data_IF_078517228223
#
_entry.id   IF_078517228223
#
_cell.length_a   1.000
_cell.length_b   1.000
_cell.length_c   1.000
_cell.angle_alpha   90.00
_cell.angle_beta   90.00
_cell.angle_gamma   90.00
#
_symmetry.space_group_name_H-M   'P 1'
#
loop_
_entity.id
_entity.type
_entity.pdbx_description
1 polymer ?
#
# COMPACT_ATOMS: atom_id res chain seq x y z
N UNK A 1 4.87 -12.88 -6.52
CA UNK A 1 4.18 -12.44 -5.74
C UNK A 1 3.85 -13.53 -4.98
N UNK A 2 3.02 -14.46 -5.58
CA UNK A 2 2.16 -15.60 -4.96
C UNK A 2 3.14 -16.17 -3.96
N UNK A 3 4.51 -16.74 -3.95
CA UNK A 3 5.55 -16.99 -3.04
C UNK A 3 5.75 -16.24 -1.94
N UNK A 4 5.88 -14.70 -2.66
CA UNK A 4 6.13 -14.05 -1.41
C UNK A 4 4.91 -13.61 -0.13
N UNK A 5 3.26 -13.97 -1.09
CA UNK A 5 2.05 -13.74 -0.14
C UNK A 5 2.25 -15.74 0.74
N UNK A 6 2.43 -16.13 -0.02
CA UNK A 6 2.40 -17.36 0.85
C UNK A 6 3.67 -17.14 2.21
N UNK A 7 4.49 -16.96 2.22
CA UNK A 7 5.52 -16.54 3.26
C UNK A 7 5.26 -15.82 4.19
N UNK A 8 3.99 -14.74 3.71
CA UNK A 8 3.57 -13.46 4.85
C UNK A 8 2.06 -14.20 5.11
N UNK A 9 1.67 -15.22 5.25
CA UNK A 9 -0.08 -15.65 5.38
C UNK A 9 -0.55 -15.04 4.55
N UNK A 10 -0.52 -14.82 3.28
CA UNK A 10 -1.57 -14.39 1.84
C UNK A 10 -1.80 -13.03 2.25
N UNK A 11 -0.80 -12.35 2.96
CA UNK A 11 -0.70 -10.35 3.33
C UNK A 11 0.59 -9.90 2.08
N UNK A 12 -0.40 -9.22 1.62
CA UNK A 12 0.48 -8.00 0.86
C UNK A 12 -0.10 -6.43 1.03
N UNK A 13 1.25 -5.43 1.37
CA UNK A 13 0.84 -4.39 1.35
C UNK A 13 1.45 -3.90 0.08
N UNK A 14 0.97 -3.27 -0.37
CA UNK A 14 0.97 -2.08 -2.14
C UNK A 14 1.22 -0.43 -1.29
N UNK A 15 2.04 -0.34 -1.75
CA UNK A 15 2.46 1.94 -1.50
C UNK A 15 2.82 1.93 -2.63
N UNK A 16 2.05 3.43 -2.67
CA UNK A 16 2.41 4.08 -4.22
C UNK A 16 2.21 5.33 -3.74
N UNK A 17 3.29 6.37 -4.38
CA UNK A 17 2.87 8.13 -4.65
C UNK A 17 1.92 8.50 -5.80
N UNK A 18 0.68 8.01 -5.65
CA UNK A 18 -0.40 7.77 -6.68
C UNK A 18 -1.60 7.84 -5.72
N UNK A 19 -2.91 8.43 -6.98
CA UNK A 19 -4.50 7.95 -6.28
C UNK A 19 -4.58 6.87 -6.55
N UNK A 20 -5.20 6.84 -4.85
CA UNK A 20 -5.69 5.10 -4.26
C UNK A 20 -6.62 3.85 -5.56
N UNK A 21 -7.02 5.05 -6.75
CA UNK A 21 -7.83 4.23 -7.33
C UNK A 21 -6.89 4.26 -8.71
N UNK A 22 -7.47 2.85 -9.31
CA UNK A 22 -6.64 2.46 -10.86
C UNK A 22 -4.88 2.56 -10.68
N UNK A 23 -4.58 2.01 -9.49
CA UNK A 23 -3.06 2.33 -9.72
C UNK A 23 -2.44 1.25 -9.04
N UNK A 24 -0.85 0.84 -8.63
CA UNK A 24 -0.50 -0.33 -8.58
C UNK A 24 -1.21 -1.35 -7.17
N UNK A 25 -2.06 -0.82 -6.41
CA UNK A 25 -2.96 -1.55 -5.58
C UNK A 25 -3.52 -2.41 -6.12
N UNK A 26 -4.42 -1.60 -7.04
CA UNK A 26 -5.38 -2.17 -7.62
C UNK A 26 -4.38 -3.26 -9.09
N UNK A 27 -3.93 -3.00 -9.62
CA UNK A 27 -3.10 -3.90 -10.48
C UNK A 27 -2.85 -5.20 -9.77
N UNK A 28 -2.23 -4.98 -8.46
CA UNK A 28 -1.74 -6.08 -7.77
C UNK A 28 -3.16 -6.61 -7.13
N UNK A 29 -3.50 -6.32 -7.21
CA UNK A 29 -5.33 -7.02 -6.42
C UNK A 29 -5.85 -7.28 -7.27
N UNK A 30 -5.97 -6.86 -8.68
CA UNK A 30 -6.86 -7.80 -9.99
C UNK A 30 -5.39 -8.78 -10.01
N UNK A 31 -4.16 -8.93 -9.76
CA UNK A 31 -3.53 -10.55 -10.24
C UNK A 31 -3.48 -11.02 -9.30
N UNK A 32 -3.68 -10.92 -7.75
CA UNK A 32 -3.02 -12.00 -6.79
C UNK A 32 -4.70 -12.59 -6.32
N UNK A 33 -5.91 -11.65 -6.20
CA UNK A 33 -7.56 -11.24 -5.47
C UNK A 33 -8.06 -12.88 -5.66
N UNK A 34 -7.90 -13.49 -6.91
CA UNK A 34 -8.21 -15.09 -7.53
C UNK A 34 -7.95 -15.94 -6.38
N UNK A 35 -6.60 -15.56 -6.08
CA UNK A 35 -5.76 -16.78 -5.17
C UNK A 35 -6.67 -16.63 -3.64
N UNK A 36 -7.61 -15.50 -3.30
CA UNK A 36 -7.61 -15.23 -1.85
C UNK A 36 -6.17 -14.81 -0.95
N UNK A 37 -5.45 -13.94 -1.88
CA UNK A 37 -4.43 -12.94 -1.28
C UNK A 37 -5.34 -11.28 -0.98
N UNK A 38 -4.86 -11.35 0.41
CA UNK A 38 -5.32 -10.13 0.67
C UNK A 38 -4.34 -8.63 0.66
N UNK A 39 -4.77 -7.57 0.18
CA UNK A 39 -4.40 -6.79 -0.22
C UNK A 39 -4.64 -5.69 0.04
N UNK A 40 -3.49 -4.83 1.04
CA UNK A 40 -3.52 -3.84 1.43
C UNK A 40 -3.19 -2.79 0.96
N UNK A 41 -3.43 -1.49 0.97
CA UNK A 41 -3.17 -0.04 0.25
C UNK A 41 -3.00 0.83 1.64
N UNK A 42 -1.54 1.17 0.84
CA UNK A 42 -1.22 3.13 0.94
C UNK A 42 -0.84 4.21 -0.24
N UNK A 43 -1.72 5.03 -0.05
CA UNK A 43 -1.66 5.29 -1.20
C UNK A 43 -2.33 7.34 -0.86
N UNK A 44 -2.76 7.97 -1.80
CA UNK A 44 -2.74 9.38 -2.32
C UNK A 44 -4.28 9.23 -2.35
N UNK A 45 -5.51 10.07 -1.34
CA UNK A 45 -6.58 10.13 -1.18
C UNK A 45 -6.94 11.16 -1.31
N UNK A 46 -6.20 12.27 -1.31
CA UNK A 46 -6.56 14.29 -1.31
C UNK A 46 -5.94 14.34 -2.47
N UNK A 47 -5.99 16.09 -2.83
CA UNK A 47 -5.85 16.75 -3.94
C UNK A 47 -4.61 17.04 -3.42
N UNK A 48 -3.11 16.44 -4.07
CA UNK A 48 -1.72 17.69 -3.83
C UNK A 48 -1.81 19.22 -3.89
N UNK A 49 -1.05 19.63 -2.60
CA UNK A 49 -0.51 20.40 -3.06
C UNK A 49 1.16 21.00 -2.73
N UNK A 50 2.00 22.06 -2.96
CA UNK A 50 2.89 21.95 -3.33
C UNK A 50 3.76 22.37 -1.96
N UNK A 51 4.89 21.14 -1.72
CA UNK A 51 5.50 21.23 -0.44
C UNK A 51 7.02 20.20 -0.64
N UNK A 52 8.10 20.03 0.23
CA UNK A 52 8.52 19.05 0.03
C UNK A 52 8.51 17.80 -0.04
N UNK A 53 9.55 16.97 -0.73
CA UNK A 53 9.15 15.92 -1.17
C UNK A 53 9.01 15.05 -0.06
N UNK A 54 9.81 15.41 1.49
CA UNK A 54 9.78 14.19 2.56
C UNK A 54 8.25 14.37 3.51
N UNK A 55 8.08 16.07 3.14
CA UNK A 55 7.01 16.58 3.97
C UNK A 55 6.00 15.92 3.25
N UNK A 56 5.81 15.68 1.77
CA UNK A 56 4.52 15.26 1.08
C UNK A 56 4.28 13.69 1.67
N UNK A 57 5.59 12.61 1.60
CA UNK A 57 5.20 11.56 1.67
C UNK A 57 4.67 11.27 2.83
N UNK A 58 5.34 12.08 3.99
CA UNK A 58 4.89 11.48 5.37
C UNK A 58 3.15 12.71 5.49
N UNK A 59 2.74 13.68 5.15
CA UNK A 59 2.04 14.09 4.97
C UNK A 59 0.51 12.83 4.48
N UNK A 60 0.82 12.34 3.44
CA UNK A 60 -0.06 11.41 2.47
C UNK A 60 0.19 10.24 3.41
N UNK A 61 0.75 9.76 3.93
CA UNK A 61 0.94 8.46 4.89
C UNK A 61 1.83 7.42 4.23
N UNK A 62 2.48 7.48 3.15
CA UNK A 62 3.24 6.33 2.39
C UNK A 62 4.60 6.66 3.05
N UNK A 63 5.28 7.70 3.64
CA UNK A 63 6.43 7.61 4.35
C UNK A 63 6.71 6.24 5.43
N UNK A 64 7.73 6.19 5.32
CA UNK A 64 8.16 4.72 6.09
C UNK A 64 7.22 4.38 7.99
N UNK A 65 6.95 5.45 8.38
CA UNK A 65 6.39 5.31 9.37
C UNK A 65 4.71 4.77 9.50
N UNK A 66 4.35 4.97 8.67
CA UNK A 66 2.97 4.83 7.83
C UNK A 66 3.09 3.27 7.49
N UNK A 67 3.85 3.24 6.91
CA UNK A 67 4.29 1.62 6.18
C UNK A 67 4.58 0.48 7.50
N UNK A 68 5.16 0.85 8.45
CA UNK A 68 5.43 0.16 9.93
C UNK A 68 4.03 0.27 10.16
N UNK A 69 3.36 1.01 10.64
CA UNK A 69 2.50 1.36 11.19
C UNK A 69 1.41 0.42 10.53
N UNK A 70 1.07 0.35 9.11
CA UNK A 70 0.17 -0.40 8.69
C UNK A 70 0.48 -1.85 8.72
N UNK A 71 2.02 -2.03 8.98
CA UNK A 71 2.59 -3.69 8.64
C UNK A 71 2.06 -4.17 9.85
N UNK A 72 2.31 -3.69 10.79
CA UNK A 72 1.83 -4.09 12.80
C UNK A 72 0.25 -3.88 12.48
N UNK A 73 -0.43 -3.12 11.81
CA UNK A 73 -1.36 -3.62 12.03
C UNK A 73 -2.07 -5.00 11.41
N UNK A 74 -1.71 -4.96 9.99
CA UNK A 74 -1.87 -6.25 9.08
C UNK A 74 -1.40 -7.49 9.97
N UNK A 75 -0.30 -7.36 10.56
CA UNK A 75 0.18 -8.78 11.28
C UNK A 75 -0.27 -8.90 12.82
N UNK A 76 -1.17 -8.10 13.41
CA UNK A 76 -1.84 -8.18 14.69
C UNK A 76 -3.05 -9.72 14.38
#
# INVERSE_FOLDING_TARGET
MLDSASATQRRLLAVEDHYAHCGLGDAVFSAVGPEGIKVHKLAVYTILYSGKPDELIDHFGIGARSIVGAAKQITK
#
